data_IF_326181752898
#
_entry.id   IF_326181752898
#
_cell.length_a   1.000
_cell.length_b   1.000
_cell.length_c   1.000
_cell.angle_alpha   90.00
_cell.angle_beta   90.00
_cell.angle_gamma   90.00
#
_symmetry.space_group_name_H-M   'P 1'
#
loop_
_entity.id
_entity.type
_entity.pdbx_description
1 polymer ?
#
# COMPACT_ATOMS: atom_id res chain seq x y z
N UNK A 1 1.54 21.80 -8.59
CA UNK A 1 1.25 20.64 -8.35
C UNK A 1 0.16 20.53 -10.29
N UNK A 2 0.91 19.82 -10.93
CA UNK A 2 -0.08 19.35 -12.07
C UNK A 2 -0.72 18.43 -11.95
N UNK A 3 -2.23 18.34 -11.86
CA UNK A 3 -3.10 17.89 -11.32
C UNK A 3 -3.81 16.73 -12.80
N UNK A 4 -2.94 16.38 -13.92
CA UNK A 4 -3.19 15.40 -14.62
C UNK A 4 -2.63 14.09 -14.74
N UNK A 5 -1.95 13.77 -13.98
CA UNK A 5 -1.13 12.61 -14.16
C UNK A 5 -1.73 11.79 -13.35
N UNK A 6 -1.96 11.78 -11.75
CA UNK A 6 -2.69 10.74 -10.88
C UNK A 6 -3.90 10.84 -10.82
N UNK A 7 -4.79 10.04 -10.72
CA UNK A 7 -6.20 10.15 -10.35
C UNK A 7 -6.14 9.23 -9.31
N UNK A 8 -6.05 9.95 -8.61
CA UNK A 8 -6.00 9.89 -6.62
C UNK A 8 -7.14 9.52 -6.27
N UNK A 9 -7.60 7.74 -6.11
CA UNK A 9 -8.84 7.33 -5.91
C UNK A 9 -8.36 7.22 -3.88
N UNK A 10 -8.64 8.14 -3.10
CA UNK A 10 -8.70 8.08 -2.08
C UNK A 10 -10.12 7.48 -1.50
N UNK A 11 -10.36 6.14 -2.67
CA UNK A 11 -11.89 6.54 -2.78
C UNK A 11 -12.51 4.83 -1.61
N UNK A 12 -11.60 3.96 -1.62
CA UNK A 12 -11.84 2.72 -0.93
C UNK A 12 -12.31 3.43 0.68
N UNK A 13 -11.47 4.18 1.70
CA UNK A 13 -11.73 4.70 2.57
C UNK A 13 -12.79 5.37 2.89
N UNK A 14 -13.26 6.08 1.93
CA UNK A 14 -14.43 6.88 1.95
C UNK A 14 -15.59 5.89 1.78
N UNK A 15 -15.30 5.30 0.74
CA UNK A 15 -16.42 4.33 0.67
C UNK A 15 -17.16 3.62 1.80
N UNK A 16 -16.03 3.04 2.46
CA UNK A 16 -16.30 2.28 3.70
C UNK A 16 -16.38 3.17 5.36
N UNK A 17 -17.07 4.44 4.47
CA UNK A 17 -17.64 5.55 5.62
C UNK A 17 -16.57 5.76 6.89
N UNK A 18 -15.36 5.68 6.79
CA UNK A 18 -13.98 6.20 7.59
C UNK A 18 -14.20 7.73 8.31
N UNK A 19 -14.14 7.54 9.71
CA UNK A 19 -14.64 9.24 10.74
C UNK A 19 -13.12 10.45 10.02
N UNK A 20 -12.09 9.46 10.19
CA UNK A 20 -10.96 9.95 9.52
C UNK A 20 -10.24 9.79 8.19
N UNK A 21 -10.89 9.70 7.33
CA UNK A 21 -10.44 9.30 6.04
C UNK A 21 -10.15 11.09 5.25
N UNK A 22 -9.27 10.90 4.83
CA UNK A 22 -8.64 11.97 3.61
C UNK A 22 -9.32 12.03 2.79
N UNK A 23 -9.60 13.38 2.17
CA UNK A 23 -9.52 13.49 0.79
C UNK A 23 -9.25 13.79 -0.10
N UNK A 24 -7.85 14.20 0.42
CA UNK A 24 -6.43 14.46 -0.19
C UNK A 24 -5.43 13.58 -0.19
N UNK A 25 -4.59 12.91 -1.39
CA UNK A 25 -3.41 12.01 -1.03
C UNK A 25 -2.86 13.17 -0.31
N UNK A 26 -1.81 12.71 0.30
CA UNK A 26 -0.42 13.21 1.15
C UNK A 26 0.92 12.52 1.00
N UNK A 27 1.74 13.16 0.25
CA UNK A 27 3.12 11.95 0.62
C UNK A 27 4.21 12.98 0.67
N UNK A 28 5.68 12.42 1.39
CA UNK A 28 6.71 13.44 1.30
C UNK A 28 6.77 13.84 -0.12
N UNK A 29 7.73 14.84 -0.30
CA UNK A 29 7.95 15.64 -1.43
C UNK A 29 8.75 14.87 -2.16
N UNK A 30 10.45 14.14 -1.63
CA UNK A 30 11.19 13.32 -2.45
C UNK A 30 10.11 11.91 -2.50
N UNK A 31 9.30 11.23 -2.06
CA UNK A 31 8.75 10.51 -2.71
C UNK A 31 7.88 10.54 -3.92
N UNK A 32 6.99 12.32 -3.79
CA UNK A 32 6.17 12.42 -5.02
C UNK A 32 7.28 12.45 -6.09
N UNK A 33 8.68 13.18 -6.21
CA UNK A 33 9.36 13.31 -7.07
C UNK A 33 9.84 12.07 -7.98
N UNK A 34 9.62 10.67 -6.72
CA UNK A 34 9.94 9.65 -7.16
C UNK A 34 9.03 8.55 -7.95
N UNK A 35 7.37 9.28 -7.44
CA UNK A 35 6.50 8.87 -8.37
C UNK A 35 6.66 9.27 -9.16
N UNK A 36 6.70 10.59 -9.50
CA UNK A 36 6.42 11.17 -11.14
C UNK A 36 7.92 10.66 -12.08
N UNK A 37 8.64 10.06 -11.70
CA UNK A 37 9.87 8.96 -12.09
C UNK A 37 9.26 7.79 -12.68
N UNK A 38 8.90 7.01 -11.63
CA UNK A 38 8.23 5.76 -11.74
C UNK A 38 7.00 5.85 -12.70
N UNK A 39 5.86 6.70 -12.99
CA UNK A 39 4.99 7.44 -13.86
C UNK A 39 5.65 7.26 -15.33
N UNK A 40 6.87 8.07 -15.01
CA UNK A 40 7.76 7.91 -16.61
C UNK A 40 8.36 6.36 -17.15
N UNK A 41 8.07 5.55 -15.77
CA UNK A 41 8.78 4.36 -16.51
C UNK A 41 7.25 3.43 -17.45
N UNK A 42 6.54 3.92 -17.10
CA UNK A 42 5.53 3.05 -17.72
C UNK A 42 5.02 3.34 -19.28
N UNK A 43 4.62 2.38 -19.76
CA UNK A 43 4.19 2.61 -21.27
C UNK A 43 3.50 3.92 -21.45
N UNK A 44 3.53 4.28 -22.40
CA UNK A 44 2.48 5.61 -23.19
C UNK A 44 0.90 5.12 -22.85
N UNK A 45 0.32 6.50 -21.82
CA UNK A 45 -0.81 6.56 -21.78
C UNK A 45 -1.37 5.67 -20.52
N UNK A 46 -0.31 4.63 -19.99
CA UNK A 46 -0.64 4.10 -19.04
C UNK A 46 -0.44 5.04 -17.56
N UNK A 47 -1.08 4.36 -16.30
CA UNK A 47 -1.01 5.74 -15.16
C UNK A 47 -1.81 5.20 -14.13
N UNK A 48 -0.83 5.67 -12.80
CA UNK A 48 -1.22 5.20 -11.35
C UNK A 48 -2.52 5.01 -11.43
N UNK A 49 -3.26 4.77 -10.26
CA UNK A 49 -4.28 4.95 -9.27
C UNK A 49 -3.56 4.54 -8.02
N UNK A 50 -3.89 5.76 -7.09
CA UNK A 50 -3.77 5.37 -5.78
C UNK A 50 -4.85 5.35 -4.65
N UNK A 51 -4.76 4.30 -3.93
CA UNK A 51 -6.05 4.01 -3.27
C UNK A 51 -5.33 4.43 -2.18
N UNK A 52 -4.21 4.52 -1.33
CA UNK A 52 -3.42 5.27 0.08
C UNK A 52 -2.30 5.77 0.03
N UNK A 53 -2.19 6.88 0.59
CA UNK A 53 -0.89 7.45 0.92
C UNK A 53 -0.67 8.23 2.45
N UNK A 54 -0.38 8.74 2.60
CA UNK A 54 -0.28 9.19 4.06
C UNK A 54 -1.71 8.98 5.11
N UNK A 55 -1.58 7.82 5.63
CA UNK A 55 -2.56 8.27 6.84
C UNK A 55 -2.29 8.58 8.49
N UNK A 56 -3.14 9.51 8.55
CA UNK A 56 -2.84 10.11 10.07
C UNK A 56 -3.32 8.80 10.75
N UNK A 57 -2.71 8.87 12.23
CA UNK A 57 -2.55 7.84 13.27
C UNK A 57 -3.70 7.82 13.65
N UNK A 58 -5.30 8.51 13.73
CA UNK A 58 -6.58 8.11 13.95
C UNK A 58 -7.09 7.00 12.55
N UNK A 59 -6.74 7.57 11.56
CA UNK A 59 -7.14 6.55 10.01
C UNK A 59 -6.67 5.05 10.84
N UNK A 60 -5.45 5.11 10.99
CA UNK A 60 -4.76 3.99 11.03
C UNK A 60 -5.53 3.01 12.41
N UNK A 61 -5.89 3.41 13.61
CA UNK A 61 -6.13 3.25 14.33
C UNK A 61 -7.83 2.41 14.32
N UNK A 62 -8.45 3.34 13.60
CA UNK A 62 -9.75 3.17 13.14
C UNK A 62 -9.91 1.84 12.40
N UNK A 63 -8.47 1.68 11.26
CA UNK A 63 -8.41 0.67 10.42
C UNK A 63 -8.20 -0.76 11.16
N UNK A 64 -7.53 -0.61 12.01
CA UNK A 64 -6.98 -1.56 13.07
C UNK A 64 -8.52 -1.99 13.64
N UNK A 65 -8.87 -1.51 14.51
CA UNK A 65 -9.79 -1.62 14.87
C UNK A 65 -11.35 -2.51 13.82
N UNK A 66 -11.02 -1.92 12.91
CA UNK A 66 -12.46 -2.19 12.04
C UNK A 66 -12.14 -3.76 11.08
N UNK A 67 -10.73 -3.68 10.94
CA UNK A 67 -10.29 -4.96 10.30
C UNK A 67 -10.11 -6.21 11.22
N UNK A 68 -9.45 -5.68 12.43
CA UNK A 68 -9.53 -6.69 13.43
C UNK A 68 -10.68 -8.00 13.75
N UNK A 69 -11.87 -7.08 13.93
CA UNK A 69 -13.42 -7.69 13.48
C UNK A 69 -13.76 -8.32 12.69
N UNK A 70 -13.45 -8.24 11.27
CA UNK A 70 -13.49 -8.97 10.20
C UNK A 70 -12.52 -10.43 10.28
N UNK A 71 -11.47 -9.90 10.77
CA UNK A 71 -10.16 -10.72 10.19
C UNK A 71 -10.49 -12.23 11.67
N UNK A 72 -10.67 -11.64 12.46
CA UNK A 72 -11.13 -12.61 13.67
C UNK A 72 -12.23 -13.65 12.80
N UNK A 73 -13.47 -12.98 12.64
CA UNK A 73 -14.63 -14.02 11.82
C UNK A 73 -14.13 -14.86 11.06
N UNK A 74 -13.70 -13.95 9.68
CA UNK A 74 -13.15 -15.03 8.83
C UNK A 74 -11.87 -15.77 8.66
N UNK A 75 -11.40 -15.83 9.90
CA UNK A 75 -9.98 -17.09 9.77
C UNK A 75 -10.40 -17.73 11.47
N UNK A 76 -11.60 -17.84 12.52
CA UNK A 76 -11.87 -18.50 13.66
C UNK A 76 -11.30 -18.02 14.35
N UNK A 77 -10.59 -16.78 14.85
CA UNK A 77 -9.40 -16.54 15.69
C UNK A 77 -9.88 -16.83 17.21
N UNK A 78 -11.36 -16.36 17.17
CA UNK A 78 -12.24 -16.25 18.92
C UNK A 78 -11.58 -16.73 19.46
N UNK A 79 -11.21 -18.11 20.15
CA UNK A 79 -10.77 -18.78 20.61
C UNK A 79 -9.21 -18.56 21.38
N UNK A 80 -8.54 -17.92 20.64
CA UNK A 80 -6.59 -17.88 20.36
C UNK A 80 -6.89 -16.71 21.62
N UNK A 81 -6.01 -17.26 22.09
CA UNK A 81 -5.50 -16.40 23.48
C UNK A 81 -4.85 -14.89 22.81
N UNK A 82 -5.52 -14.02 23.61
CA UNK A 82 -5.22 -12.79 22.78
C UNK A 82 -3.78 -12.25 22.00
N UNK A 83 -2.48 -12.70 22.74
CA UNK A 83 -1.32 -12.48 22.20
C UNK A 83 -0.93 -13.01 20.62
N UNK A 84 -1.80 -14.47 20.87
CA UNK A 84 -1.61 -14.51 19.73
C UNK A 84 -2.42 -14.41 18.34
N UNK A 85 -3.58 -14.15 18.73
CA UNK A 85 -4.90 -13.02 18.05
C UNK A 85 -4.65 -12.25 17.03
N UNK A 86 -3.72 -11.32 18.56
CA UNK A 86 -3.26 -9.63 18.04
C UNK A 86 -1.86 -10.45 17.37
N UNK A 87 -1.27 -11.09 17.14
CA UNK A 87 0.13 -11.38 15.59
C UNK A 87 -0.61 -12.38 14.93
N UNK A 88 -2.01 -12.96 14.74
CA UNK A 88 -2.44 -13.13 13.50
C UNK A 88 -3.42 -11.91 12.93
N UNK A 89 -4.00 -10.94 13.45
CA UNK A 89 -4.51 -9.70 12.94
C UNK A 89 -2.97 -9.11 12.28
N UNK A 90 -2.17 -8.99 12.79
CA UNK A 90 -0.78 -7.91 12.72
C UNK A 90 -0.06 -8.72 11.18
N UNK A 91 -0.45 -9.65 10.96
CA UNK A 91 -0.13 -10.26 9.32
C UNK A 91 -1.17 -9.46 8.26
N UNK A 92 -2.03 -9.19 8.36
CA UNK A 92 -3.03 -8.09 7.47
C UNK A 92 -2.99 -6.85 7.87
N UNK A 93 -2.93 -6.21 8.96
CA UNK A 93 -3.07 -4.84 9.17
C UNK A 93 -1.84 -4.55 10.57
N UNK A 94 -1.51 -3.25 10.10
CA UNK A 94 -0.25 -2.78 11.10
C UNK A 94 -0.98 -2.11 11.98
N UNK A 95 -0.08 -3.12 13.37
CA UNK A 95 -0.66 -2.09 14.85
C UNK A 95 -0.41 -0.81 14.83
N UNK A 96 -1.67 -0.32 15.17
CA UNK A 96 -1.20 1.40 15.78
C UNK A 96 -0.63 1.60 17.04
N UNK A 97 0.82 2.08 16.24
CA UNK A 97 1.93 2.35 17.73
C UNK A 97 2.05 3.64 18.02
N UNK A 98 1.65 3.95 19.16
CA UNK A 98 1.86 5.95 19.37
C UNK A 98 3.28 6.17 19.46
N UNK A 99 4.43 5.88 18.55
CA UNK A 99 5.70 6.22 18.62
C UNK A 99 6.16 6.56 17.42
N UNK A 100 6.62 8.22 17.40
CA UNK A 100 6.52 8.67 16.10
C UNK A 100 8.54 7.99 15.43
N UNK A 101 9.42 7.14 16.39
CA UNK A 101 10.11 6.61 15.83
C UNK A 101 9.73 5.27 15.05
N UNK A 102 8.80 4.89 15.24
CA UNK A 102 8.42 3.32 15.24
C UNK A 102 6.90 3.17 14.56
N UNK A 103 6.67 4.26 13.68
CA UNK A 103 5.42 4.15 12.97
C UNK A 103 4.73 3.38 11.93
N UNK A 104 3.66 3.71 12.03
CA UNK A 104 3.09 2.52 10.80
C UNK A 104 3.52 3.40 9.60
N UNK A 105 3.87 2.53 8.66
CA UNK A 105 4.51 2.73 6.97
C UNK A 105 3.45 4.29 6.36
N UNK A 106 2.45 4.03 6.31
CA UNK A 106 1.57 5.06 5.47
C UNK A 106 2.08 6.35 6.96
N UNK A 107 1.79 6.40 8.33
CA UNK A 107 1.33 7.35 9.13
C UNK A 107 3.28 8.39 8.65
N UNK A 108 4.17 7.89 7.82
CA UNK A 108 5.38 8.44 7.68
C UNK A 108 5.09 9.57 6.61
N UNK A 109 4.39 9.07 5.90
CA UNK A 109 4.28 9.92 4.21
C UNK A 109 4.79 9.29 3.37
N UNK A 110 5.79 8.27 3.79
CA UNK A 110 6.52 7.25 2.83
C UNK A 110 6.25 6.20 2.38
N UNK A 111 4.83 5.82 2.72
CA UNK A 111 4.15 4.67 1.89
C UNK A 111 3.13 4.70 1.12
N UNK A 112 2.89 3.95 0.20
CA UNK A 112 1.98 3.53 -0.84
C UNK A 112 1.48 2.83 -1.45
N UNK A 113 0.00 2.83 -1.73
CA UNK A 113 -0.69 1.90 -2.13
C UNK A 113 -1.58 2.17 -3.35
N UNK A 114 -1.11 1.41 -4.87
CA UNK A 114 -1.40 2.09 -5.93
C UNK A 114 -1.58 0.51 -7.20
N UNK A 115 -2.30 1.01 -7.90
CA UNK A 115 -2.54 0.05 -9.24
C UNK A 115 -2.28 0.55 -10.43
N UNK A 116 -2.31 -0.09 -11.30
CA UNK A 116 -2.15 0.26 -12.87
C UNK A 116 -3.67 0.38 -13.31
N UNK A 117 -3.47 1.55 -13.92
CA UNK A 117 -4.72 2.13 -15.23
C UNK A 117 -3.68 1.75 -16.70
N UNK A 118 -4.82 1.59 -17.65
CA UNK A 118 -4.42 1.04 -19.13
C UNK A 118 -4.59 2.77 -19.94
N UNK A 119 -4.50 2.80 -20.99
CA UNK A 119 -5.04 4.08 -21.31
C UNK A 119 -5.61 4.70 -21.51
N UNK A 120 -7.25 3.82 -21.65
CA UNK A 120 -8.89 3.75 -21.65
C UNK A 120 -9.81 4.05 -19.91
N UNK A 121 -8.37 4.56 -19.16
CA UNK A 121 -8.39 4.37 -17.74
C UNK A 121 -9.48 3.12 -16.75
N UNK A 122 -9.04 2.12 -17.00
CA UNK A 122 -9.52 0.45 -16.69
C UNK A 122 -8.27 0.17 -15.99
N UNK A 123 -8.61 -0.45 -14.96
CA UNK A 123 -7.68 -0.90 -13.33
C UNK A 123 -6.97 -2.47 -14.18
N UNK A 124 -5.77 -2.40 -14.49
CA UNK A 124 -4.86 -4.03 -14.60
C UNK A 124 -5.71 -4.73 -13.51
N UNK A 125 -5.59 -6.17 -14.55
CA UNK A 125 -5.92 -7.03 -13.42
C UNK A 125 -4.69 -7.65 -13.01
N UNK A 126 -4.58 -7.56 -11.21
CA UNK A 126 -3.94 -8.05 -10.65
C UNK A 126 -3.92 -8.76 -9.66
N UNK A 127 -4.51 -10.27 -10.26
CA UNK A 127 -5.25 -11.44 -9.80
C UNK A 127 -5.87 -11.65 -8.08
N UNK A 128 -6.47 -10.68 -7.36
CA UNK A 128 -6.87 -10.16 -6.65
C UNK A 128 -7.04 -8.30 -6.13
N UNK A 129 -8.24 -8.52 -5.22
CA UNK A 129 -8.13 -6.81 -5.27
C UNK A 129 -7.60 -6.49 -3.97
N UNK A 130 -7.75 -4.87 -3.88
CA UNK A 130 -7.15 -3.98 -3.12
C UNK A 130 -7.23 -4.42 -1.37
N UNK A 131 -6.30 -5.00 -0.20
CA UNK A 131 -6.83 -5.38 0.78
C UNK A 131 -7.55 -6.58 0.64
N UNK A 132 -7.18 -7.50 -0.54
CA UNK A 132 -8.05 -9.06 -0.23
C UNK A 132 -7.06 -9.99 0.96
N UNK A 133 -8.09 -10.79 1.78
CA UNK A 133 -7.47 -11.87 2.42
C UNK A 133 -7.35 -13.25 1.91
N UNK A 134 -5.46 -13.04 1.02
CA UNK A 134 -5.91 -14.37 0.57
C UNK A 134 -4.21 -14.47 0.35
N UNK A 135 -3.26 -15.27 -0.05
CA UNK A 135 -1.81 -16.05 -0.50
C UNK A 135 -2.16 -14.66 -1.97
N UNK A 136 -2.36 -14.64 -2.60
CA UNK A 136 -2.45 -13.94 -4.15
C UNK A 136 -1.71 -12.69 -3.52
N UNK A 137 -2.29 -11.93 -2.37
CA UNK A 137 -1.95 -10.30 -2.10
C UNK A 137 -0.45 -10.63 -2.29
N UNK A 138 0.28 -11.76 -1.65
CA UNK A 138 2.23 -11.94 -1.84
C UNK A 138 2.20 -11.48 -3.39
N UNK A 139 3.33 -9.92 -2.88
CA UNK A 139 3.88 -9.76 -4.53
C UNK A 139 4.51 -11.05 -5.45
N UNK A 140 5.17 -11.81 -5.04
CA UNK A 140 6.02 -12.95 -5.33
C UNK A 140 4.93 -14.27 -5.96
N UNK A 141 3.33 -13.96 -5.81
CA UNK A 141 2.62 -15.04 -6.09
C UNK A 141 2.21 -15.67 -7.47
N UNK A 142 2.29 -14.96 -8.61
CA UNK A 142 2.44 -15.46 -10.17
C UNK A 142 3.95 -15.42 -10.24
N UNK A 143 4.74 -15.17 -9.25
CA UNK A 143 6.33 -15.65 -10.35
C UNK A 143 6.64 -16.83 -10.28
N UNK A 144 5.63 -18.04 -8.93
CA UNK A 144 5.34 -19.26 -9.24
C UNK A 144 5.37 -20.03 -10.35
N UNK A 145 5.62 -20.75 -11.08
CA UNK A 145 4.83 -20.65 -12.42
C UNK A 145 3.75 -21.97 -11.58
N UNK A 146 3.68 -22.54 -10.13
CA UNK A 146 2.28 -23.68 -10.34
C UNK A 146 1.76 -22.90 -10.10
N UNK A 147 1.47 -21.62 -9.51
CA UNK A 147 0.35 -20.41 -9.37
C UNK A 147 -0.21 -19.94 -10.88
N UNK A 148 0.94 -19.91 -12.07
CA UNK A 148 0.14 -19.33 -13.18
C UNK A 148 -0.38 -20.59 -14.21
N UNK A 149 -1.48 -20.29 -13.69
CA UNK A 149 -2.51 -21.63 -14.73
C UNK A 149 -3.44 -21.52 -16.15
N UNK A 150 -2.94 -20.54 -16.66
CA UNK A 150 -3.45 -19.78 -18.09
C UNK A 150 -3.06 -18.18 -18.63
N UNK A 151 -3.45 -18.14 -20.07
CA UNK A 151 -3.52 -16.65 -19.83
C UNK A 151 -3.77 -15.69 -18.98
N UNK A 152 -4.64 -15.73 -18.42
CA UNK A 152 -4.97 -15.17 -17.32
C UNK A 152 -4.03 -14.58 -16.55
N UNK A 153 -3.69 -15.81 -15.37
CA UNK A 153 -2.62 -15.60 -14.97
C UNK A 153 -1.41 -14.73 -15.25
N UNK A 154 -1.14 -15.06 -16.53
CA UNK A 154 -0.07 -14.77 -17.40
C UNK A 154 0.15 -13.40 -17.32
N UNK A 155 -1.02 -13.05 -17.66
CA UNK A 155 -1.22 -11.58 -17.68
C UNK A 155 -1.45 -10.42 -16.71
N UNK A 156 -1.40 -11.09 -15.45
CA UNK A 156 -1.84 -10.95 -14.26
C UNK A 156 -0.12 -10.53 -13.74
N UNK A 157 0.52 -11.44 -14.02
CA UNK A 157 2.27 -11.57 -13.97
C UNK A 157 2.82 -10.86 -14.10
N UNK A 158 2.52 -10.26 -15.72
CA UNK A 158 3.27 -9.39 -16.59
C UNK A 158 2.64 -7.67 -15.93
N UNK A 159 1.59 -7.63 -15.64
CA UNK A 159 0.47 -6.73 -15.05
C UNK A 159 1.72 -6.21 -14.12
N UNK A 160 1.77 -6.95 -12.77
CA UNK A 160 2.58 -6.91 -11.61
C UNK A 160 4.05 -7.04 -11.87
N UNK A 161 4.82 -7.38 -12.94
CA UNK A 161 5.82 -6.90 -13.12
C UNK A 161 6.29 -5.76 -13.52
N UNK A 162 5.27 -4.87 -14.36
CA UNK A 162 5.21 -3.90 -14.96
C UNK A 162 5.13 -2.69 -14.04
N UNK A 163 4.29 -2.85 -12.84
CA UNK A 163 3.93 -2.42 -11.68
C UNK A 163 5.33 -2.00 -10.66
N UNK A 164 5.95 -3.03 -10.40
CA UNK A 164 6.87 -3.71 -9.94
C UNK A 164 8.12 -3.04 -10.40
N UNK A 165 8.61 -3.21 -11.59
CA UNK A 165 9.48 -2.60 -12.18
C UNK A 165 9.63 -1.09 -12.09
N UNK A 166 8.53 -0.65 -12.49
CA UNK A 166 8.55 0.94 -12.30
C UNK A 166 8.86 1.22 -11.27
N UNK A 167 8.15 0.62 -10.27
CA UNK A 167 8.37 1.40 -8.90
C UNK A 167 10.08 0.90 -8.30
N UNK A 168 10.07 -0.48 -8.45
CA UNK A 168 11.75 -0.47 -7.82
C UNK A 168 12.93 0.68 -8.72
N UNK A 169 12.44 0.62 -10.20
CA UNK A 169 13.85 2.04 -11.07
C UNK A 169 13.76 2.80 -10.42
N UNK A 170 12.27 3.08 -9.46
CA UNK A 170 12.25 5.08 -9.30
C UNK A 170 12.83 4.75 -8.27
N UNK A 171 13.24 3.84 -7.66
CA UNK A 171 14.04 3.70 -5.96
C UNK A 171 12.98 3.39 -4.57
N UNK A 172 11.91 2.80 -4.93
CA UNK A 172 11.03 2.44 -3.66
C UNK A 172 11.42 0.79 -3.61
N UNK A 173 10.52 0.36 -2.38
CA UNK A 173 11.01 -1.21 -2.17
C UNK A 173 9.30 -1.27 -1.76
N UNK A 174 9.04 -2.81 -2.23
CA UNK A 174 7.63 -3.43 -2.33
C UNK A 174 7.96 -3.93 -0.78
N UNK A 175 6.26 -3.72 -0.38
CA UNK A 175 6.83 -4.98 0.64
C UNK A 175 6.33 -6.34 0.36
N UNK A 176 6.57 -7.42 0.73
CA UNK A 176 6.36 -8.97 0.04
C UNK A 176 4.85 -9.52 0.20
N UNK A 177 4.42 -9.18 1.47
CA UNK A 177 2.79 -9.43 1.62
C UNK A 177 1.81 -9.08 0.57
N UNK A 178 2.08 -7.42 -0.01
CA UNK A 178 1.21 -6.74 -0.43
C UNK A 178 1.91 -6.34 -1.75
N UNK A 179 1.35 -6.82 -2.80
CA UNK A 179 1.87 -6.24 -4.19
C UNK A 179 1.46 -4.93 -4.66
N UNK A 180 0.58 -4.55 -4.11
CA UNK A 180 0.05 -3.05 -4.49
C UNK A 180 0.70 -1.95 -3.17
N UNK A 181 1.46 -2.20 -2.62
CA UNK A 181 2.42 -1.57 -1.59
C UNK A 181 3.57 -1.29 -1.61
N UNK A 182 4.14 0.19 -1.23
CA UNK A 182 5.51 0.16 -1.79
C UNK A 182 5.74 1.58 -0.68
N UNK A 183 7.12 1.80 -0.32
CA UNK A 183 7.88 2.29 0.86
C UNK A 183 9.26 2.89 -0.15
N UNK A 184 9.09 4.27 0.46
CA UNK A 184 10.35 5.10 0.14
C UNK A 184 10.56 5.88 1.55
N UNK A 185 11.88 5.96 2.12
CA UNK A 185 12.53 6.96 3.09
C UNK A 185 11.89 5.81 4.69
N UNK A 186 11.02 5.21 4.52
CA UNK A 186 10.26 4.96 5.85
C UNK A 186 11.63 3.44 6.47
N UNK A 187 10.96 2.81 7.68
CA UNK A 187 11.65 1.53 7.79
C UNK A 187 11.47 0.43 7.46
N UNK A 188 10.40 0.30 6.13
CA UNK A 188 10.97 -0.85 5.29
C UNK A 188 11.78 -0.83 4.52
N UNK A 189 11.55 0.49 3.72
CA UNK A 189 12.50 0.76 2.92
C UNK A 189 13.99 1.11 3.14
N UNK A 190 14.28 1.40 4.75
CA UNK A 190 15.44 1.18 5.41
C UNK A 190 15.90 0.00 5.45
N UNK A 191 15.06 -0.90 6.32
CA UNK A 191 15.87 -2.27 6.32
C UNK A 191 15.83 -2.91 4.85
N UNK A 192 15.12 -2.95 3.56
CA UNK A 192 15.80 -3.32 2.31
C UNK A 192 16.38 -3.18 1.82
N UNK A 193 16.97 -1.28 1.78
CA UNK A 193 17.78 -0.87 1.40
C UNK A 193 19.22 -0.38 2.13
N UNK A 194 19.21 -1.51 3.53
CA UNK A 194 20.18 -1.66 4.40
C UNK A 194 20.60 -0.11 4.55
N UNK A 195 19.89 0.93 4.73
CA UNK A 195 20.43 2.55 5.06
C UNK A 195 19.11 3.06 6.25
N UNK A 196 19.60 4.40 6.72
CA UNK A 196 18.89 4.16 7.84
C UNK A 196 17.41 4.98 7.60
N UNK A 197 16.29 5.05 8.26
CA UNK A 197 15.17 5.71 8.02
C UNK A 197 15.55 6.85 7.92
N UNK A 198 14.46 7.94 6.67
CA UNK A 198 14.66 9.39 6.46
C UNK A 198 13.51 9.73 7.16
N UNK A 199 12.29 9.43 7.09
CA UNK A 199 11.11 10.06 7.72
C UNK A 199 10.36 9.14 9.04
N UNK A 200 10.35 10.26 10.07
CA UNK A 200 9.72 9.65 10.92
C UNK A 200 7.99 9.90 10.94
N UNK A 201 6.90 9.67 12.20
CA UNK A 201 5.71 9.28 11.47
C UNK A 201 5.39 10.89 11.63
N UNK A 202 4.26 11.48 10.77
CA UNK A 202 3.06 12.16 11.17
C UNK A 202 1.93 11.95 11.12
N UNK A 203 1.74 12.23 12.30
CA UNK A 203 0.40 11.77 13.05
C UNK A 203 -0.59 12.35 12.90
N UNK A 204 -0.55 13.73 12.60
CA UNK A 204 -1.86 14.76 12.39
C UNK A 204 -2.02 15.30 11.24
N UNK A 205 -2.81 15.80 11.06
CA UNK A 205 -2.98 17.19 9.58
C UNK A 205 -2.19 18.43 10.05
N UNK A 206 -2.39 18.90 10.96
CA UNK A 206 -1.55 20.09 11.27
C UNK A 206 0.35 20.01 11.29
N UNK A 207 0.43 18.80 11.48
CA UNK A 207 2.10 18.69 11.36
C UNK A 207 2.46 18.42 9.82
N UNK A 208 1.73 18.17 8.80
CA UNK A 208 1.98 18.28 7.43
C UNK A 208 2.77 19.91 6.76
N UNK A 209 1.94 20.68 7.88
CA UNK A 209 2.29 22.16 7.01
C UNK A 209 3.18 22.79 8.20
N UNK A 210 3.55 22.13 9.25
CA UNK A 210 4.46 22.81 9.98
C UNK A 210 6.33 22.39 9.65
#
# INVERSE_FOLDING_TARGET
>A
LDRSSAASDVYKRQILHMDHAEEKCFVRKEMYERLVKAAGNLPDGYRFRIWDAWRPFALQHELFEKYSVDIIRDFHLEELPEAKRRAAICKFVSNPVPDTKVPPAHTTGGAIDLTLLDPEGRELPMGCGFDAFTDKTCAAYFEALEHVQGAEDEQVRENRRLLYYAMIDAGFTNLPSEWWHYDYGDRFWAYYMRKPAIYEGVFTREEIHG
#
